data_IF_894119592337
#
_entry.id   IF_894119592337
#
_cell.length_a   1.000
_cell.length_b   1.000
_cell.length_c   1.000
_cell.angle_alpha   90.00
_cell.angle_beta   90.00
_cell.angle_gamma   90.00
#
_symmetry.space_group_name_H-M   'P 1'
#
loop_
_entity.id
_entity.type
_entity.pdbx_description
1 polymer ?
#
# COMPACT_ATOMS: atom_id res chain seq x y z
N UNK A 1 -7.39 -9.13 8.02
CA UNK A 1 -7.03 -8.79 6.70
C UNK A 1 -8.30 -8.90 5.46
N UNK A 2 -9.12 -7.54 5.63
CA UNK A 2 -10.61 -7.32 5.25
C UNK A 2 -10.45 -7.76 3.69
N UNK A 3 -11.05 -9.11 3.32
CA UNK A 3 -10.81 -9.74 2.43
C UNK A 3 -11.63 -9.23 1.40
N UNK A 4 -11.48 -9.56 -0.08
CA UNK A 4 -12.13 -9.36 -0.95
C UNK A 4 -11.36 -8.24 -2.11
N UNK A 5 -9.91 -8.43 -1.62
CA UNK A 5 -9.06 -7.38 -2.65
C UNK A 5 -9.02 -8.57 -3.77
N UNK A 6 -9.05 -8.43 -5.15
CA UNK A 6 -7.95 -9.41 -5.75
C UNK A 6 -7.73 -8.57 -6.94
N UNK A 7 -6.05 -8.37 -7.44
CA UNK A 7 -5.43 -7.59 -8.61
C UNK A 7 -5.47 -8.51 -9.85
N UNK A 8 -5.89 -7.97 -10.45
CA UNK A 8 -6.16 -8.59 -11.80
C UNK A 8 -5.18 -8.38 -13.15
N UNK A 9 -4.99 -7.02 -13.32
CA UNK A 9 -4.04 -6.62 -13.88
C UNK A 9 -3.43 -5.12 -14.01
N UNK A 10 -1.91 -4.98 -14.43
CA UNK A 10 -1.17 -3.62 -14.08
C UNK A 10 -0.78 -3.91 -15.70
N UNK A 11 -1.20 -2.24 -16.00
CA UNK A 11 -0.53 -2.22 -17.59
C UNK A 11 0.15 -0.71 -17.34
N UNK A 12 0.81 -0.26 -18.62
CA UNK A 12 1.32 1.03 -18.51
C UNK A 12 1.34 1.51 -20.29
N UNK A 13 0.48 2.10 -20.76
CA UNK A 13 0.95 2.54 -22.05
C UNK A 13 1.03 4.01 -22.42
N UNK A 14 1.94 4.13 -24.07
CA UNK A 14 1.95 5.72 -24.19
C UNK A 14 0.88 5.98 -25.35
N UNK A 15 0.01 6.75 -24.97
CA UNK A 15 -1.37 7.01 -25.23
C UNK A 15 -1.16 8.35 -26.36
N UNK A 16 -0.37 9.12 -26.72
CA UNK A 16 -0.30 10.60 -27.53
C UNK A 16 -0.64 10.00 -29.01
N UNK A 17 -1.22 11.02 -30.11
CA UNK A 17 -0.90 10.84 -31.16
C UNK A 17 0.05 11.04 -32.38
N UNK A 18 0.63 12.53 -31.60
CA UNK A 18 1.97 12.77 -32.54
C UNK A 18 2.81 12.61 -32.01
N UNK A 19 3.12 12.64 -30.39
CA UNK A 19 4.59 12.37 -29.95
C UNK A 19 4.33 11.16 -29.12
N UNK A 20 4.56 9.91 -29.24
CA UNK A 20 4.63 8.56 -28.52
C UNK A 20 5.61 8.97 -27.33
N UNK A 21 5.53 9.06 -26.11
CA UNK A 21 5.89 9.26 -25.33
C UNK A 21 5.41 10.78 -24.45
N UNK A 22 5.03 11.66 -24.57
CA UNK A 22 4.73 12.76 -23.96
C UNK A 22 3.13 12.49 -23.42
N UNK A 23 2.38 11.25 -23.32
CA UNK A 23 0.83 11.02 -22.69
C UNK A 23 1.36 9.55 -22.42
N UNK A 24 1.47 9.15 -20.91
CA UNK A 24 1.23 7.83 -20.26
C UNK A 24 -0.06 7.52 -19.92
N UNK A 25 -0.57 6.24 -19.80
CA UNK A 25 -1.87 6.06 -19.18
C UNK A 25 -1.25 4.95 -18.27
N UNK A 26 -1.65 4.84 -16.90
CA UNK A 26 -1.63 3.72 -16.23
C UNK A 26 -3.28 3.26 -16.38
N UNK A 27 -2.66 1.79 -15.62
CA UNK A 27 -4.28 1.08 -15.85
C UNK A 27 -4.06 0.20 -15.12
N UNK A 28 -5.27 0.06 -14.24
CA UNK A 28 -5.39 -0.99 -13.09
C UNK A 28 -6.63 -1.68 -13.02
N UNK A 29 -6.54 -2.65 -13.02
CA UNK A 29 -7.82 -3.80 -13.10
C UNK A 29 -8.22 -4.59 -11.76
N UNK A 30 -8.65 -4.35 -10.54
CA UNK A 30 -9.24 -5.66 -9.50
C UNK A 30 -10.60 -5.70 -9.68
N UNK A 31 -10.79 -6.72 -8.31
CA UNK A 31 -11.71 -6.98 -8.07
C UNK A 31 -12.06 -6.26 -6.67
N UNK A 32 -12.89 -5.68 -5.78
CA UNK A 32 -13.19 -5.12 -4.35
C UNK A 32 -15.41 -5.75 -3.95
N UNK A 33 -14.96 -6.10 -3.24
CA UNK A 33 -16.19 -6.52 -3.08
C UNK A 33 -17.15 -7.59 -3.82
N UNK A 34 -16.48 -8.15 -4.97
CA UNK A 34 -16.96 -9.27 -6.18
C UNK A 34 -17.73 -8.38 -7.03
N UNK A 35 -16.88 -6.89 -7.15
CA UNK A 35 -17.16 -6.23 -8.04
C UNK A 35 -15.71 -5.81 -8.72
N UNK A 36 -15.69 -5.49 -10.31
CA UNK A 36 -14.70 -5.53 -10.90
C UNK A 36 -14.47 -3.69 -11.47
N UNK A 37 -13.20 -3.56 -11.01
CA UNK A 37 -12.96 -2.38 -10.76
C UNK A 37 -12.12 -1.72 -12.02
N UNK A 38 -11.73 -0.41 -12.89
CA UNK A 38 -10.62 -0.30 -13.34
C UNK A 38 -10.21 1.09 -13.36
N UNK A 39 -9.27 1.72 -12.61
CA UNK A 39 -8.87 2.67 -12.66
C UNK A 39 -7.84 3.13 -13.67
N UNK A 40 -8.08 4.12 -14.10
CA UNK A 40 -6.72 4.92 -15.41
C UNK A 40 -6.52 6.31 -14.52
N UNK A 41 -5.18 6.18 -14.41
CA UNK A 41 -4.51 7.60 -14.66
C UNK A 41 -3.80 7.98 -15.73
N UNK A 42 -3.87 8.99 -16.21
CA UNK A 42 -3.43 9.70 -17.54
C UNK A 42 -2.69 10.71 -17.05
N UNK A 43 -1.24 10.91 -17.49
CA UNK A 43 -0.59 11.70 -17.30
C UNK A 43 -0.04 12.22 -18.32
N UNK A 44 0.40 14.31 -18.51
CA UNK A 44 0.58 14.52 -19.76
C UNK A 44 1.84 15.35 -19.23
N UNK A 45 3.17 14.63 -19.20
CA UNK A 45 4.65 15.19 -19.52
C UNK A 45 4.62 16.37 -19.76
N UNK A 46 4.47 16.78 -20.82
CA UNK A 46 4.75 18.30 -21.23
C UNK A 46 3.83 19.28 -20.30
N UNK A 47 2.80 19.23 -20.23
CA UNK A 47 1.63 19.73 -19.26
C UNK A 47 1.73 19.74 -17.84
N UNK A 48 2.09 18.62 -17.36
CA UNK A 48 2.12 18.38 -16.07
C UNK A 48 0.55 17.43 -15.24
N UNK A 49 -0.66 17.71 -16.30
CA UNK A 49 -1.92 17.49 -16.59
C UNK A 49 -2.05 16.33 -16.08
N UNK A 50 -2.82 15.66 -14.86
CA UNK A 50 -3.21 14.52 -14.35
C UNK A 50 -4.98 14.32 -14.32
N UNK A 51 -5.13 13.21 -14.95
CA UNK A 51 -6.78 12.79 -14.97
C UNK A 51 -6.75 11.15 -14.39
N UNK A 52 -7.95 11.18 -13.35
CA UNK A 52 -8.18 9.94 -12.81
C UNK A 52 -9.11 9.63 -12.80
N UNK A 53 -9.68 8.56 -13.69
CA UNK A 53 -10.80 7.76 -13.74
C UNK A 53 -11.05 6.71 -13.28
N UNK A 54 -12.40 5.45 -12.84
CA UNK A 54 -12.99 4.70 -12.34
C UNK A 54 -14.01 4.49 -12.90
N UNK A 55 -14.05 3.46 -13.59
CA UNK A 55 -14.92 2.71 -15.08
C UNK A 55 -14.88 3.63 -15.98
N UNK A 56 -14.27 4.53 -16.17
CA UNK A 56 -14.65 5.36 -17.01
C UNK A 56 -15.16 6.62 -16.52
N UNK A 57 -15.68 6.65 -15.77
CA UNK A 57 -16.01 8.10 -15.30
C UNK A 57 -14.74 9.26 -14.46
N UNK A 58 -14.86 10.28 -14.64
CA UNK A 58 -13.51 11.43 -14.03
C UNK A 58 -14.23 11.17 -12.87
N UNK A 59 -12.66 11.18 -12.25
CA UNK A 59 -12.90 11.46 -10.92
C UNK A 59 -12.51 12.58 -10.32
N UNK A 60 -11.07 12.78 -10.85
CA UNK A 60 -10.60 14.11 -10.54
C UNK A 60 -9.59 14.11 -11.59
N UNK A 61 -8.97 16.00 -12.07
CA UNK A 61 -8.25 16.57 -12.74
C UNK A 61 -7.55 17.54 -11.86
N UNK A 62 -6.19 17.21 -12.25
CA UNK A 62 -5.48 18.14 -11.43
C UNK A 62 -4.00 18.21 -12.47
N UNK A 63 -3.78 19.68 -12.01
CA UNK A 63 -2.34 20.12 -12.62
C UNK A 63 -0.98 20.14 -11.69
N UNK A 64 -0.10 19.49 -12.26
CA UNK A 64 1.05 18.86 -11.56
C UNK A 64 1.67 20.25 -10.80
N UNK A 65 1.39 20.57 -9.14
CA UNK A 65 2.33 21.30 -8.53
C UNK A 65 4.11 21.25 -8.74
N UNK A 66 4.61 22.26 -9.49
CA UNK A 66 5.91 21.93 -9.58
C UNK A 66 6.69 21.19 -8.30
N UNK A 67 7.43 20.55 -8.32
CA UNK A 67 8.27 19.98 -6.50
C UNK A 67 7.49 19.12 -6.01
N UNK A 68 6.10 18.83 -6.18
CA UNK A 68 5.34 18.17 -5.03
C UNK A 68 5.11 16.64 -5.73
N UNK A 69 5.25 15.65 -5.32
CA UNK A 69 4.72 14.24 -5.22
C UNK A 69 3.41 14.02 -5.40
N UNK A 70 2.40 13.87 -5.67
CA UNK A 70 0.81 13.56 -6.01
C UNK A 70 0.91 12.47 -5.03
N UNK A 71 -0.46 12.33 -4.39
CA UNK A 71 -1.00 11.66 -3.73
C UNK A 71 -2.38 11.73 -3.71
N UNK A 72 -3.32 10.94 -4.39
CA UNK A 72 -4.34 10.84 -4.96
C UNK A 72 -5.31 9.95 -3.55
N UNK A 73 -5.91 9.93 -2.94
CA UNK A 73 -6.69 8.96 -1.60
C UNK A 73 -8.22 9.06 -2.52
N UNK A 74 -8.75 7.78 -2.53
CA UNK A 74 -10.37 7.61 -2.92
C UNK A 74 -10.63 6.31 -2.06
N UNK A 75 -11.96 6.70 -1.56
CA UNK A 75 -12.57 5.69 -1.18
C UNK A 75 -13.52 5.15 -2.05
N UNK A 76 -13.14 3.64 -2.19
CA UNK A 76 -14.25 2.66 -2.72
C UNK A 76 -14.78 1.51 -1.96
N UNK A 77 -16.17 1.59 -1.64
CA UNK A 77 -16.70 0.59 -1.26
C UNK A 77 -15.90 0.03 0.19
N UNK A 78 -15.99 1.31 0.89
CA UNK A 78 -15.23 1.41 2.30
C UNK A 78 -13.54 0.76 2.25
N UNK A 79 -13.10 0.95 1.13
CA UNK A 79 -11.52 0.20 0.95
C UNK A 79 -11.03 1.78 0.86
N UNK A 80 -10.17 1.78 1.00
CA UNK A 80 -8.90 3.07 0.95
C UNK A 80 -8.02 2.83 -0.35
N UNK A 81 -8.08 3.10 -1.25
CA UNK A 81 -7.43 3.46 -2.49
C UNK A 81 -6.63 4.45 -2.84
N UNK A 82 -5.51 4.14 -3.09
CA UNK A 82 -4.26 5.11 -2.77
C UNK A 82 -3.61 5.41 -4.39
N UNK A 83 -3.28 6.65 -5.10
CA UNK A 83 -2.63 6.29 -6.21
C UNK A 83 -1.30 7.10 -5.74
N UNK A 84 -0.27 6.93 -5.66
CA UNK A 84 1.14 7.84 -5.35
C UNK A 84 2.08 7.81 -6.29
N UNK A 85 2.69 9.18 -6.02
CA UNK A 85 3.98 9.08 -7.41
C UNK A 85 5.16 8.90 -6.50
N UNK A 86 5.97 8.31 -6.59
CA UNK A 86 7.08 7.49 -6.03
C UNK A 86 8.04 8.37 -6.48
N UNK A 87 8.57 8.69 -7.89
CA UNK A 87 9.41 8.90 -8.66
C UNK A 87 8.54 9.58 -9.69
N UNK A 88 9.75 10.70 -10.56
CA UNK A 88 9.11 11.57 -11.78
C UNK A 88 8.00 10.51 -12.76
N UNK A 89 6.87 10.82 -12.09
CA UNK A 89 6.07 9.76 -13.45
C UNK A 89 5.52 8.50 -13.33
N UNK A 90 5.98 7.90 -12.26
CA UNK A 90 6.20 6.68 -11.91
C UNK A 90 5.59 6.48 -10.21
N UNK A 91 3.93 6.08 -11.27
CA UNK A 91 3.29 5.44 -10.13
C UNK A 91 3.00 3.90 -9.49
N UNK A 92 1.97 4.21 -8.44
CA UNK A 92 1.43 2.97 -7.84
C UNK A 92 -0.06 3.09 -7.23
N UNK A 93 -0.04 1.93 -6.95
CA UNK A 93 -1.20 1.55 -6.40
C UNK A 93 -1.31 1.09 -5.19
N UNK A 94 -2.11 2.16 -4.15
CA UNK A 94 -1.85 1.07 -2.87
C UNK A 94 -3.38 0.53 -2.51
N UNK A 95 -3.82 -0.42 -2.10
CA UNK A 95 -5.22 -0.83 -1.62
C UNK A 95 -4.72 -1.02 0.06
N UNK A 96 -6.01 -0.78 0.59
CA UNK A 96 -5.85 -1.01 2.12
C UNK A 96 -3.97 -1.15 3.00
N UNK A 97 -3.67 -0.17 2.15
CA UNK A 97 -2.06 -0.60 2.74
C UNK A 97 -1.07 -1.33 2.34
N UNK A 98 -2.10 -2.45 1.31
CA UNK A 98 -1.29 -3.09 0.52
C UNK A 98 -0.77 -2.67 -1.15
N UNK A 99 0.51 -2.87 -1.79
CA UNK A 99 1.00 -2.32 -3.06
C UNK A 99 0.38 -3.29 -3.95
N UNK A 100 -0.39 -3.03 -4.69
CA UNK A 100 -1.21 -3.21 -6.07
C UNK A 100 0.06 -4.65 -6.73
N UNK A 101 1.38 -3.87 -6.96
CA UNK A 101 1.73 -5.48 -7.79
C UNK A 101 2.65 -5.97 -7.03
N UNK A 102 3.33 -6.11 -6.07
CA UNK A 102 3.01 -6.79 -4.59
C UNK A 102 2.23 -7.77 -4.38
N UNK A 103 0.88 -7.42 -4.72
CA UNK A 103 0.07 -8.79 -4.75
C UNK A 103 -0.45 -9.22 -6.03
N UNK A 104 -0.47 -8.49 -7.21
CA UNK A 104 -0.43 -9.79 -8.03
C UNK A 104 0.86 -10.69 -8.39
N UNK A 105 1.95 -9.81 -8.16
CA UNK A 105 2.92 -11.03 -8.46
C UNK A 105 2.56 -11.71 -7.31
N UNK A 106 2.31 -11.95 -6.09
CA UNK A 106 1.94 -13.01 -5.23
C UNK A 106 0.89 -13.77 -5.88
N UNK A 107 0.23 -13.95 -6.69
CA UNK A 107 -1.14 -14.30 -7.64
C UNK A 107 -0.39 -15.26 -8.44
N UNK A 108 0.66 -14.69 -8.59
CA UNK A 108 1.10 -15.69 -10.23
C UNK A 108 2.29 -16.28 -9.74
N UNK A 109 2.86 -16.46 -8.78
CA UNK A 109 3.80 -17.43 -8.03
C UNK A 109 3.02 -18.48 -7.57
N UNK A 110 2.14 -18.05 -6.19
CA UNK A 110 1.45 -19.08 -5.65
C UNK A 110 -0.35 -18.92 -6.24
N UNK A 111 -0.25 -19.16 -7.12
CA UNK A 111 -1.75 -19.99 -8.07
C UNK A 111 -2.21 -20.48 -6.65
N UNK A 112 -2.91 -19.84 -5.99
CA UNK A 112 -4.08 -20.86 -5.15
C UNK A 112 -4.23 -22.10 -5.69
N UNK A 113 -3.64 -23.47 -5.21
CA UNK A 113 -4.09 -24.58 -5.54
C UNK A 113 -5.69 -24.65 -5.13
N UNK A 114 -6.76 -23.96 -5.93
CA UNK A 114 -7.87 -24.14 -5.38
C UNK A 114 -8.17 -25.32 -5.99
N UNK A 115 -7.70 -26.41 -5.35
CA UNK A 115 -8.32 -27.54 -5.19
C UNK A 115 -9.64 -27.40 -4.67
N UNK A 116 -10.60 -28.17 -6.06
CA UNK A 116 -11.50 -28.34 -5.87
C UNK A 116 -11.59 -29.22 -4.94
N UNK A 117 -12.26 -28.79 -3.75
CA UNK A 117 -12.45 -30.12 -2.87
C UNK A 117 -13.66 -30.30 -3.14
N UNK A 118 -13.92 -31.10 -4.36
CA UNK A 118 -14.87 -32.20 -4.07
C UNK A 118 -14.46 -33.00 -3.21
N UNK A 119 -15.72 -32.69 -2.03
CA UNK A 119 -15.84 -32.84 -1.11
C UNK A 119 -16.01 -34.70 -1.51
N UNK A 120 -14.36 -35.52 -1.03
CA UNK A 120 -14.76 -36.89 -0.99
C UNK A 120 -15.57 -37.53 0.20
N UNK A 121 -16.28 -37.77 0.18
CA UNK A 121 -17.37 -38.36 1.42
C UNK A 121 -16.28 -39.24 2.54
N UNK A 122 -15.67 -38.34 3.56
CA UNK A 122 -15.34 -39.22 4.27
C UNK A 122 -16.05 -40.17 4.90
N UNK A 123 -16.66 -41.57 3.88
CA UNK A 123 -16.93 -42.66 4.83
C UNK A 123 -16.47 -42.59 6.10
N UNK A 124 -16.30 -41.81 7.38
CA UNK A 124 -16.14 -42.28 8.87
C UNK A 124 -16.32 -43.37 8.90
N UNK A 125 -16.04 -44.42 8.59
CA UNK A 125 -16.73 -45.38 9.31
C UNK A 125 -15.87 -45.94 11.23
N UNK A 126 -16.43 -45.67 12.09
CA UNK A 126 -16.21 -45.22 13.13
C UNK A 126 -15.84 -46.95 13.63
N UNK A 127 -14.27 -47.09 13.90
CA UNK A 127 -14.13 -47.91 14.69
C UNK A 127 -13.74 -47.81 15.63
N UNK A 128 -15.02 -48.47 16.39
CA UNK A 128 -14.80 -48.08 17.93
C UNK A 128 -13.99 -49.10 18.44
N UNK A 129 -13.04 -48.52 18.76
CA UNK A 129 -11.77 -49.27 19.58
C UNK A 129 -11.86 -48.74 21.21
N UNK A 130 -11.99 -48.39 21.38
CA UNK A 130 -12.58 -47.95 23.12
C UNK A 130 -11.68 -48.34 23.82
N UNK A 131 -10.66 -49.04 23.49
CA UNK A 131 -9.50 -49.56 24.68
C UNK A 131 -8.21 -48.50 24.54
N UNK A 132 -8.07 -47.55 23.78
CA UNK A 132 -7.26 -46.14 23.01
C UNK A 132 -7.13 -45.36 23.43
N UNK A 133 -8.16 -44.52 24.74
CA UNK A 133 -8.64 -43.35 24.98
C UNK A 133 -8.21 -43.78 26.56
N UNK A 134 -8.05 -44.40 27.05
CA UNK A 134 -7.53 -44.63 28.19
C UNK A 134 -5.90 -44.21 28.80
N UNK A 135 -5.63 -44.75 27.72
CA UNK A 135 -3.67 -44.58 27.90
C UNK A 135 -3.36 -42.93 27.13
N UNK A 136 -4.30 -42.41 26.68
CA UNK A 136 -3.55 -41.11 26.46
C UNK A 136 -4.32 -39.59 27.54
N UNK A 137 -5.53 -40.27 28.07
CA UNK A 137 -5.91 -39.92 29.52
C UNK A 137 -4.72 -39.27 30.73
N UNK A 138 -4.04 -40.49 30.90
CA UNK A 138 -2.90 -40.74 31.46
C UNK A 138 -1.80 -39.81 31.25
N UNK A 139 -1.12 -39.20 30.07
CA UNK A 139 -0.21 -38.43 30.10
C UNK A 139 -0.51 -37.29 30.57
N UNK A 140 -1.67 -36.48 29.62
CA UNK A 140 -2.33 -34.94 30.46
C UNK A 140 -2.15 -34.79 32.21
N UNK A 141 -2.31 -35.82 32.38
CA UNK A 141 -2.31 -35.65 34.41
C UNK A 141 -0.31 -35.12 34.59
N UNK A 142 0.43 -35.78 34.24
CA UNK A 142 1.84 -35.74 34.55
C UNK A 142 2.67 -34.39 33.95
N UNK A 143 2.07 -33.87 33.05
CA UNK A 143 2.18 -32.80 32.60
C UNK A 143 1.77 -31.58 33.24
N UNK A 144 0.77 -31.44 34.40
CA UNK A 144 0.23 -30.80 35.41
C UNK A 144 1.27 -30.09 36.49
N UNK A 145 2.35 -31.21 36.52
CA UNK A 145 3.13 -31.01 37.93
C UNK A 145 4.66 -30.36 37.39
N UNK A 146 4.71 -30.77 36.25
CA UNK A 146 6.15 -29.73 36.36
C UNK A 146 5.77 -28.42 35.41
N UNK A 147 5.64 -27.32 36.57
CA UNK A 147 5.68 -25.70 37.10
C UNK A 147 6.58 -25.04 35.66
N UNK A 148 6.04 -24.01 35.12
CA UNK A 148 7.08 -23.50 34.51
C UNK A 148 8.60 -22.95 35.28
N UNK A 149 9.66 -23.29 35.13
CA UNK A 149 10.56 -23.18 35.40
C UNK A 149 10.73 -21.42 34.63
N UNK A 150 10.92 -20.16 35.46
CA UNK A 150 11.74 -18.76 35.20
C UNK A 150 12.48 -18.68 35.12
N UNK A 151 13.32 -18.75 33.47
CA UNK A 151 14.40 -18.13 33.83
C UNK A 151 14.55 -16.58 32.83
N UNK A 152 14.04 -16.06 33.84
CA UNK A 152 14.62 -14.52 34.01
C UNK A 152 16.00 -14.46 34.65
N UNK A 153 16.92 -14.63 33.40
CA UNK A 153 18.25 -13.89 33.80
C UNK A 153 18.92 -13.14 32.24
N UNK A 154 19.27 -12.22 32.26
CA UNK A 154 20.45 -11.36 30.93
C UNK A 154 19.93 -11.37 29.98
N UNK A 155 19.40 -10.21 29.24
CA UNK A 155 19.47 -9.06 28.25
C UNK A 155 19.40 -8.10 28.35
N UNK A 156 19.67 -6.96 29.49
CA UNK A 156 19.61 -5.60 29.30
C UNK A 156 21.39 -5.74 29.38
N UNK A 157 21.84 -4.69 28.59
CA UNK A 157 22.76 -4.15 28.55
C UNK A 157 23.50 -4.93 26.93
N UNK A 158 23.90 -4.11 26.50
CA UNK A 158 24.89 -4.05 25.02
C UNK A 158 24.31 -2.71 23.97
N UNK A 159 23.12 -2.38 23.87
CA UNK A 159 22.46 -1.25 22.78
C UNK A 159 22.56 0.19 23.41
N UNK A 160 23.47 0.92 23.96
CA UNK A 160 23.96 2.08 24.55
C UNK A 160 25.26 2.56 24.37
N UNK A 161 26.18 1.68 23.17
CA UNK A 161 27.37 2.17 22.64
C UNK A 161 27.56 2.49 21.57
N UNK A 162 26.90 2.44 20.45
CA UNK A 162 26.58 2.53 19.01
C UNK A 162 25.97 3.98 18.69
N UNK A 163 25.78 4.82 19.14
CA UNK A 163 25.42 6.19 18.61
C UNK A 163 26.47 7.49 19.07
N UNK A 164 27.39 7.22 19.63
CA UNK A 164 28.11 8.47 19.73
C UNK A 164 29.62 8.64 19.35
N UNK A 165 30.12 7.58 17.79
CA UNK A 165 30.95 7.99 16.78
C UNK A 165 30.53 8.57 15.54
N UNK A 166 29.77 9.06 15.23
CA UNK A 166 29.35 10.07 14.15
C UNK A 166 29.25 11.42 14.00
N UNK A 167 29.72 12.32 15.65
CA UNK A 167 29.20 13.40 15.66
C UNK A 167 30.53 14.20 15.06
N UNK A 168 31.66 13.55 15.17
CA UNK A 168 33.24 14.54 15.30
C UNK A 168 33.73 14.80 13.73
N UNK A 169 33.23 14.66 12.40
CA UNK A 169 33.35 14.77 11.21
C UNK A 169 32.63 16.00 10.16
N UNK A 170 31.95 16.97 11.26
CA UNK A 170 31.83 18.03 10.39
C UNK A 170 31.98 19.52 10.74
N UNK A 171 33.40 19.69 11.14
CA UNK A 171 34.32 21.14 10.81
C UNK A 171 35.44 21.39 10.20
N UNK A 172 35.25 21.40 8.89
CA UNK A 172 36.37 22.12 8.24
C UNK A 172 35.89 22.47 7.17
N UNK A 173 34.74 23.44 6.60
CA UNK A 173 35.39 24.12 5.24
C UNK A 173 34.04 25.06 5.11
N UNK A 174 34.80 26.28 5.91
CA UNK A 174 33.75 27.72 6.10
C UNK A 174 35.17 28.83 5.45
N UNK A 175 35.48 29.45 4.36
CA UNK A 175 35.99 30.53 4.19
C UNK A 175 35.58 30.46 2.69
N UNK A 176 34.75 31.63 2.09
CA UNK A 176 34.62 32.43 1.57
C UNK A 176 33.33 32.71 1.05
N UNK A 177 33.26 33.81 1.25
CA UNK A 177 32.38 35.15 0.78
C UNK A 177 30.59 35.33 0.35
N UNK A 178 30.77 36.27 0.74
CA UNK A 178 29.26 37.32 0.48
C UNK A 178 28.07 37.20 0.80
N UNK A 179 27.79 38.68 0.93
CA UNK A 179 26.63 38.58 1.67
C UNK A 179 25.17 38.98 0.83
N UNK A 180 24.03 38.38 0.98
CA UNK A 180 22.56 37.85 0.21
C UNK A 180 22.05 37.67 1.91
N UNK A 181 20.97 38.92 2.27
CA UNK A 181 19.94 38.68 3.35
C UNK A 181 18.72 37.82 2.91
N UNK A 182 19.01 36.69 3.20
CA UNK A 182 17.50 36.02 2.67
C UNK A 182 16.85 35.06 4.35
N UNK A 183 15.68 36.20 4.48
CA UNK A 183 15.07 35.77 5.67
C UNK A 183 14.53 34.68 5.47
N UNK A 184 15.04 32.90 6.49
CA UNK A 184 14.80 31.84 5.62
C UNK A 184 13.49 31.09 6.97
N UNK A 185 12.02 31.27 6.41
CA UNK A 185 10.85 31.20 7.35
C UNK A 185 11.47 29.09 6.86
N UNK A 186 11.89 28.96 8.61
CA UNK A 186 11.52 27.47 8.81
C UNK A 186 10.30 27.15 8.20
N UNK A 187 9.89 25.80 7.11
CA UNK A 187 8.89 25.08 6.42
C UNK A 187 8.60 23.93 7.70
N UNK A 188 8.70 23.13 8.61
CA UNK A 188 8.59 22.43 9.41
C UNK A 188 7.64 23.12 11.17
N UNK A 189 6.88 23.94 10.91
CA UNK A 189 5.69 23.63 12.08
C UNK A 189 4.55 24.09 11.59
N UNK A 190 3.76 23.20 11.22
CA UNK A 190 2.55 22.80 11.24
C UNK A 190 1.99 21.66 10.52
N UNK A 191 1.93 20.50 11.44
CA UNK A 191 0.97 19.46 10.71
C UNK A 191 0.09 18.83 11.97
N UNK A 192 -0.61 19.92 11.93
CA UNK A 192 -1.69 19.75 12.63
C UNK A 192 -2.84 20.22 11.99
N UNK A 193 -3.81 19.34 11.93
CA UNK A 193 -5.29 19.86 11.27
C UNK A 193 -4.87 20.15 10.16
N UNK A 194 -5.20 19.60 8.71
CA UNK A 194 -5.50 19.68 7.29
C UNK A 194 -6.84 19.59 7.59
N UNK A 195 -7.90 19.58 8.10
CA UNK A 195 -9.65 19.21 7.45
C UNK A 195 -9.58 19.85 6.06
N UNK A 196 -10.41 18.31 5.03
CA UNK A 196 -10.31 18.33 3.99
C UNK A 196 -10.85 19.58 3.77
N UNK A 197 -10.53 20.50 2.64
CA UNK A 197 -11.08 22.02 2.41
C UNK A 197 -11.36 21.63 0.55
N UNK A 198 -12.04 20.11 0.39
CA UNK A 198 -12.13 19.42 -0.62
C UNK A 198 -14.30 19.52 -1.17
N UNK A 199 -14.28 20.48 -0.42
CA UNK A 199 -16.24 20.51 -0.32
C UNK A 199 -16.24 21.51 -1.17
N UNK A 200 -16.95 21.44 -2.23
CA UNK A 200 -17.58 22.50 -3.77
C UNK A 200 -16.62 22.71 -4.69
N UNK A 201 -16.55 21.83 -5.58
CA UNK A 201 -16.97 21.41 -7.03
C UNK A 201 -18.10 21.10 -7.81
N UNK A 202 -18.42 22.65 -7.98
CA UNK A 202 -20.01 22.30 -8.23
C UNK A 202 -19.66 21.87 -9.52
N UNK A 203 -20.05 20.13 -10.39
CA UNK A 203 -20.35 20.21 -11.65
C UNK A 203 -21.16 20.76 -12.33
N UNK A 204 -20.70 21.92 -13.14
CA UNK A 204 -22.09 22.61 -14.01
C UNK A 204 -22.53 21.34 -14.96
N UNK A 205 -23.80 21.36 -14.88
CA UNK A 205 -24.57 20.49 -15.99
C UNK A 205 -24.21 21.48 -17.38
N UNK A 206 -23.54 20.95 -18.14
CA UNK A 206 -23.50 21.28 -19.60
C UNK A 206 -24.65 20.61 -20.70
N UNK A 207 -25.88 21.25 -20.61
CA UNK A 207 -26.21 20.37 -21.69
C UNK A 207 -25.85 20.45 -22.98
N UNK A 208 -25.07 19.39 -23.71
CA UNK A 208 -24.91 19.10 -25.24
C UNK A 208 -26.12 19.45 -25.90
N UNK A 209 -26.32 20.13 -26.79
CA UNK A 209 -27.69 19.99 -27.65
C UNK A 209 -26.95 19.30 -28.81
#
# INVERSE_FOLDING_TARGET
MNGNFIPRMASVSHVGRHIKSTKIRYNWEFELENKKFQLDLYISRLSGKRKISINGTVYAYVDKIRNTLANYILSIGGHKVEVTERRENFFELIVDGCVFECLLENMKYFPKQQKDSKEIPVKVEMIADEEKFQDILIQEEEMKIRGPELNNSHKTDLFTAEINSISDKAQESDKKKSSGVYVMRNPYQNVNSFESQYSNISWGQGKFK
#
